data_IF_773933797896
#
_entry.id   IF_773933797896
#
_cell.length_a   1.000
_cell.length_b   1.000
_cell.length_c   1.000
_cell.angle_alpha   90.00
_cell.angle_beta   90.00
_cell.angle_gamma   90.00
#
_symmetry.space_group_name_H-M   'P 1'
#
loop_
_entity.id
_entity.type
_entity.pdbx_description
1 polymer ?
#
# COMPACT_ATOMS: atom_id res chain seq x y z
N UNK A 1 -45.59 15.17 -16.18
CA UNK A 1 -44.32 15.80 -16.03
C UNK A 1 -43.48 14.98 -14.94
N UNK A 2 -44.12 13.85 -14.28
CA UNK A 2 -43.38 13.01 -12.83
C UNK A 2 -43.19 11.75 -13.71
N UNK A 3 -43.56 11.56 -15.08
CA UNK A 3 -43.05 9.87 -15.28
C UNK A 3 -41.93 10.05 -16.42
N UNK A 4 -40.99 11.26 -16.63
CA UNK A 4 -39.72 11.05 -17.69
C UNK A 4 -38.59 11.11 -16.51
N UNK A 5 -38.75 11.59 -15.50
CA UNK A 5 -37.48 11.04 -14.63
C UNK A 5 -37.15 9.76 -14.18
N UNK A 6 -38.15 8.91 -13.74
CA UNK A 6 -38.42 7.29 -13.38
C UNK A 6 -37.02 7.12 -14.43
N UNK A 7 -37.45 6.75 -16.11
CA UNK A 7 -36.90 6.70 -16.82
C UNK A 7 -35.61 6.68 -17.00
N UNK A 8 -35.03 7.74 -16.55
CA UNK A 8 -33.45 8.29 -16.44
C UNK A 8 -32.76 7.72 -15.51
N UNK A 9 -33.51 7.35 -13.98
CA UNK A 9 -33.15 6.64 -13.20
C UNK A 9 -32.38 5.50 -13.15
N UNK A 10 -33.38 4.77 -14.03
CA UNK A 10 -33.80 2.91 -14.07
C UNK A 10 -32.21 2.66 -15.40
N UNK A 11 -31.99 4.27 -16.43
CA UNK A 11 -31.12 3.80 -17.50
C UNK A 11 -29.73 3.96 -16.42
N UNK A 12 -29.65 4.87 -15.76
CA UNK A 12 -28.55 5.36 -14.84
C UNK A 12 -27.92 3.78 -13.97
N UNK A 13 -29.13 3.39 -13.71
CA UNK A 13 -28.58 2.27 -12.11
C UNK A 13 -27.81 0.74 -13.66
N UNK A 14 -28.49 0.81 -14.66
CA UNK A 14 -28.28 -0.28 -15.62
C UNK A 14 -26.76 0.10 -16.09
N UNK A 15 -26.12 1.06 -16.28
CA UNK A 15 -24.74 1.37 -16.70
C UNK A 15 -24.11 1.27 -15.46
N UNK A 16 -23.94 1.07 -13.98
CA UNK A 16 -23.55 1.26 -13.34
C UNK A 16 -23.10 -0.55 -12.69
N UNK A 17 -24.34 -1.20 -13.19
CA UNK A 17 -23.55 -2.85 -12.81
C UNK A 17 -22.65 -3.78 -14.25
N UNK A 18 -22.55 -2.63 -15.35
CA UNK A 18 -21.64 -3.11 -16.39
C UNK A 18 -20.37 -3.24 -15.70
N UNK A 19 -20.54 -2.38 -15.18
CA UNK A 19 -18.57 -2.00 -14.71
C UNK A 19 -18.19 -3.27 -13.39
N UNK A 20 -19.00 -3.54 -12.88
CA UNK A 20 -18.65 -4.68 -11.91
C UNK A 20 -18.94 -6.08 -12.39
N UNK A 21 -18.50 -6.65 -13.64
CA UNK A 21 -18.63 -8.05 -14.42
C UNK A 21 -17.19 -8.63 -13.95
N UNK A 22 -17.01 -9.67 -13.10
CA UNK A 22 -15.87 -10.59 -12.89
C UNK A 22 -14.75 -10.52 -14.00
N UNK A 23 -13.71 -9.87 -13.45
CA UNK A 23 -12.57 -10.01 -14.52
C UNK A 23 -12.35 -11.80 -15.29
N UNK A 24 -11.81 -12.04 -16.27
CA UNK A 24 -11.69 -13.16 -17.05
C UNK A 24 -10.14 -13.34 -16.58
N UNK A 25 -9.96 -14.36 -16.03
CA UNK A 25 -8.64 -15.37 -15.46
C UNK A 25 -7.98 -16.18 -16.79
N UNK A 26 -6.67 -16.63 -16.51
CA UNK A 26 -5.72 -17.98 -16.88
C UNK A 26 -4.78 -17.82 -16.33
N UNK A 27 -4.82 -19.50 -16.17
CA UNK A 27 -3.00 -19.52 -15.64
C UNK A 27 -2.02 -20.15 -16.70
N UNK A 28 -0.86 -19.99 -17.09
CA UNK A 28 -0.13 -20.13 -18.50
C UNK A 28 0.28 -21.78 -17.51
N UNK A 29 0.91 -22.38 -18.59
CA UNK A 29 1.78 -23.75 -17.94
C UNK A 29 2.46 -23.72 -17.09
N UNK A 30 3.63 -22.22 -17.26
CA UNK A 30 4.61 -22.08 -16.16
C UNK A 30 4.18 -22.16 -14.56
N UNK A 31 2.33 -21.70 -14.79
CA UNK A 31 2.00 -21.06 -13.10
C UNK A 31 1.71 -19.64 -13.15
N UNK A 32 2.14 -18.89 -14.31
CA UNK A 32 1.54 -17.64 -14.37
C UNK A 32 0.24 -17.33 -14.46
N UNK A 33 -0.24 -16.27 -13.61
CA UNK A 33 -1.77 -16.02 -13.51
C UNK A 33 -1.58 -14.67 -14.38
N UNK A 34 -2.71 -14.32 -15.12
CA UNK A 34 -3.31 -13.47 -16.06
C UNK A 34 -4.57 -13.12 -15.49
N UNK A 35 -4.94 -11.92 -15.20
CA UNK A 35 -6.33 -11.83 -14.76
C UNK A 35 -6.75 -10.56 -15.78
N UNK A 36 -7.74 -10.15 -16.51
CA UNK A 36 -8.11 -9.23 -17.52
C UNK A 36 -8.95 -8.45 -17.33
N UNK A 37 -9.33 -7.49 -16.87
CA UNK A 37 -10.26 -6.66 -16.68
C UNK A 37 -10.72 -5.69 -17.65
N UNK A 38 -11.65 -6.16 -18.61
CA UNK A 38 -12.36 -5.02 -20.39
C UNK A 38 -12.84 -3.79 -19.29
N UNK A 39 -12.24 -2.77 -20.25
CA UNK A 39 -12.88 -1.37 -20.18
C UNK A 39 -12.55 -0.55 -20.98
N UNK A 40 -13.81 -0.44 -21.60
CA UNK A 40 -14.15 0.38 -23.32
C UNK A 40 -14.60 1.33 -23.26
N UNK A 41 -13.80 2.32 -21.90
CA UNK A 41 -14.77 3.63 -21.73
C UNK A 41 -13.40 4.56 -22.53
N UNK A 42 -12.19 4.42 -22.44
CA UNK A 42 -10.95 5.14 -22.95
C UNK A 42 -9.94 4.18 -23.56
N UNK A 43 -9.31 4.64 -24.89
CA UNK A 43 -8.80 4.00 -26.18
C UNK A 43 -7.27 2.92 -24.77
N UNK A 44 -7.31 3.07 -23.65
CA UNK A 44 -5.83 2.76 -22.79
C UNK A 44 -6.22 1.49 -22.12
N UNK A 45 -4.70 0.95 -21.76
CA UNK A 45 -4.64 -0.50 -21.51
C UNK A 45 -3.36 0.06 -20.22
N UNK A 46 -3.81 -0.78 -19.35
CA UNK A 46 -3.17 -0.77 -17.95
C UNK A 46 -2.65 -2.08 -18.18
N UNK A 47 -1.27 -2.51 -18.02
CA UNK A 47 -0.89 -3.98 -17.66
C UNK A 47 0.16 -2.86 -16.19
N UNK A 48 -0.01 -4.18 -15.23
CA UNK A 48 0.72 -4.43 -13.87
C UNK A 48 1.35 -5.90 -13.73
N UNK A 49 1.95 -6.08 -13.36
CA UNK A 49 3.49 -7.25 -13.27
C UNK A 49 3.36 -7.10 -12.08
N UNK A 50 2.75 -8.44 -11.20
CA UNK A 50 3.01 -8.49 -9.41
C UNK A 50 3.84 -9.47 -9.11
N UNK A 51 4.71 -9.43 -8.37
CA UNK A 51 5.67 -10.39 -7.97
C UNK A 51 5.02 -10.60 -6.28
N UNK A 52 5.06 -11.62 -5.79
CA UNK A 52 4.71 -12.04 -3.88
C UNK A 52 6.23 -12.46 -3.66
N UNK A 53 6.69 -10.86 -3.43
CA UNK A 53 8.00 -11.15 -3.05
C UNK A 53 8.21 -9.60 -2.37
N UNK A 54 8.36 -8.73 -1.50
CA UNK A 54 8.56 -7.55 -0.59
C UNK A 54 9.77 -7.94 0.48
N UNK A 55 9.91 -6.63 1.19
CA UNK A 55 10.55 -6.64 2.20
C UNK A 55 10.14 -7.15 2.99
N UNK A 56 9.08 -7.91 3.43
CA UNK A 56 8.75 -9.31 4.61
C UNK A 56 9.62 -10.29 4.43
N UNK A 57 9.92 -10.48 3.12
CA UNK A 57 10.62 -11.94 3.01
C UNK A 57 12.06 -11.72 2.80
N UNK A 58 12.83 -10.57 3.18
CA UNK A 58 14.52 -10.24 3.08
C UNK A 58 14.56 -10.55 4.38
N UNK A 59 16.11 -10.48 4.64
CA UNK A 59 16.57 -11.29 6.12
C UNK A 59 17.43 -10.21 6.59
N UNK A 60 17.62 -10.16 7.96
CA UNK A 60 18.70 -9.04 8.84
C UNK A 60 20.17 -9.18 7.54
N UNK A 61 20.63 -8.60 7.35
CA UNK A 61 22.24 -7.75 7.08
C UNK A 61 22.12 -7.77 5.39
N UNK A 62 20.65 -7.95 4.91
CA UNK A 62 20.13 -7.67 3.53
C UNK A 62 19.12 -7.22 3.62
N UNK A 63 18.48 -6.28 4.65
CA UNK A 63 17.08 -5.57 4.26
C UNK A 63 17.43 -4.13 2.70
N UNK A 64 16.31 -3.99 2.03
CA UNK A 64 16.27 -2.83 1.45
C UNK A 64 16.42 -3.74 -0.15
N UNK A 65 17.27 -5.25 -0.02
CA UNK A 65 17.14 -5.45 -1.26
C UNK A 65 16.10 -5.85 -2.16
N UNK A 66 15.19 -5.71 -2.19
CA UNK A 66 13.91 -6.10 -2.41
C UNK A 66 13.37 -4.93 -3.71
N UNK A 67 13.92 -3.32 -2.81
CA UNK A 67 13.85 -2.14 -3.33
C UNK A 67 14.98 -2.02 -4.44
N UNK A 68 16.27 -2.75 -4.09
CA UNK A 68 17.19 -2.01 -5.11
C UNK A 68 17.29 -3.11 -5.79
N UNK A 69 16.67 -3.79 -5.93
CA UNK A 69 16.24 -4.85 -7.36
C UNK A 69 15.05 -4.05 -8.21
N UNK A 70 14.19 -3.58 -7.16
CA UNK A 70 12.80 -2.64 -8.11
C UNK A 70 13.87 -1.52 -8.61
N UNK A 71 14.75 -0.76 -8.64
CA UNK A 71 16.23 0.05 -9.05
C UNK A 71 16.45 -0.35 -10.59
N UNK A 72 17.32 -1.99 -10.26
CA UNK A 72 17.75 -2.14 -11.06
C UNK A 72 16.83 -3.26 -11.96
N UNK A 73 15.78 -3.37 -11.81
CA UNK A 73 14.94 -3.64 -13.23
C UNK A 73 14.80 -2.84 -14.60
N UNK A 74 14.91 -1.41 -13.98
CA UNK A 74 15.33 -0.48 -14.84
C UNK A 74 17.04 -0.29 -16.05
N UNK A 75 17.68 -1.02 -15.43
CA UNK A 75 18.82 -0.94 -15.68
C UNK A 75 19.35 -2.13 -17.43
N UNK A 76 18.47 -2.69 -17.40
CA UNK A 76 18.68 -3.15 -19.15
C UNK A 76 18.43 -5.03 -19.07
N UNK A 77 18.40 -5.27 -20.13
CA UNK A 77 18.45 -6.75 -20.81
C UNK A 77 19.41 -6.91 -21.90
N UNK A 78 19.95 -8.21 -22.50
CA UNK A 78 20.70 -8.14 -23.78
C UNK A 78 20.29 -7.81 -24.72
N UNK A 79 18.46 -7.38 -24.90
CA UNK A 79 17.82 -7.01 -26.02
C UNK A 79 17.05 -5.34 -25.63
N UNK A 80 17.19 -4.56 -24.44
CA UNK A 80 16.95 -3.45 -23.54
C UNK A 80 18.24 -3.26 -23.13
N UNK A 81 18.42 -1.87 -23.24
CA UNK A 81 19.86 -1.59 -22.83
C UNK A 81 19.31 -0.26 -21.33
N UNK A 82 19.96 -0.10 -20.91
CA UNK A 82 20.05 1.07 -19.62
C UNK A 82 18.95 2.05 -19.37
N UNK A 83 18.00 2.39 -19.09
CA UNK A 83 17.06 3.43 -19.14
C UNK A 83 16.48 3.22 -20.36
N UNK A 84 16.28 2.28 -21.53
CA UNK A 84 15.78 2.33 -22.75
C UNK A 84 14.19 2.16 -22.78
N UNK A 85 14.07 0.93 -21.69
CA UNK A 85 12.77 0.64 -21.16
C UNK A 85 11.92 1.92 -20.81
N UNK A 86 11.91 2.68 -19.86
CA UNK A 86 11.34 3.95 -19.79
C UNK A 86 10.68 4.64 -21.44
N UNK A 87 12.34 4.87 -21.79
CA UNK A 87 11.93 5.78 -23.42
C UNK A 87 11.12 5.02 -24.36
N UNK A 88 11.50 3.61 -24.51
CA UNK A 88 10.29 2.96 -25.67
C UNK A 88 8.86 2.93 -24.79
N UNK A 89 8.84 3.16 -23.84
CA UNK A 89 7.13 3.11 -23.20
C UNK A 89 6.56 4.67 -23.45
N UNK A 90 7.68 5.30 -23.32
CA UNK A 90 7.71 7.26 -23.44
C UNK A 90 7.21 7.21 -24.74
N UNK A 91 8.16 6.44 -25.70
CA UNK A 91 7.90 6.98 -27.52
C UNK A 91 6.51 6.37 -27.54
N UNK A 92 5.67 5.12 -27.06
CA UNK A 92 4.54 4.53 -27.15
C UNK A 92 3.13 5.51 -26.98
N UNK A 93 3.70 6.77 -26.24
CA UNK A 93 2.97 7.63 -25.73
C UNK A 93 2.33 7.02 -23.84
N UNK A 94 3.03 5.77 -23.21
CA UNK A 94 2.67 5.45 -21.91
C UNK A 94 3.83 6.34 -21.18
N UNK A 95 3.43 5.25 -19.89
CA UNK A 95 4.53 5.85 -18.81
C UNK A 95 4.12 4.81 -17.68
N UNK A 96 5.16 4.54 -17.43
CA UNK A 96 5.93 3.16 -16.34
C UNK A 96 6.02 3.77 -15.41
N UNK A 97 6.28 2.49 -14.18
CA UNK A 97 6.56 3.16 -12.61
C UNK A 97 6.89 1.35 -12.09
N UNK A 98 7.16 1.68 -10.52
CA UNK A 98 7.43 0.16 -10.19
C UNK A 98 6.82 1.15 -8.77
N UNK A 99 6.52 -0.10 -7.78
CA UNK A 99 7.13 0.16 -6.28
C UNK A 99 7.21 -1.10 -5.50
N UNK A 100 8.22 -0.93 -4.56
CA UNK A 100 8.05 -1.79 -3.26
C UNK A 100 7.22 -1.83 -2.14
N UNK A 101 6.81 -2.63 -1.97
CA UNK A 101 5.96 -2.89 -0.22
C UNK A 101 5.94 -3.70 0.30
N UNK A 102 6.26 -3.94 1.59
CA UNK A 102 6.15 -5.01 2.89
C UNK A 102 5.67 -6.47 2.14
N UNK A 103 4.69 -6.44 1.01
CA UNK A 103 4.21 -7.83 0.64
C UNK A 103 4.36 -8.44 -0.72
N UNK A 104 4.93 -7.20 -1.45
CA UNK A 104 5.01 -7.60 -3.12
C UNK A 104 5.89 -6.32 -4.00
N UNK A 105 5.95 -6.43 -5.07
CA UNK A 105 6.88 -5.27 -5.56
C UNK A 105 6.05 -5.96 -6.74
N UNK A 106 5.82 -4.13 -7.63
CA UNK A 106 4.95 -4.51 -8.92
C UNK A 106 5.52 -3.41 -9.61
N UNK A 107 5.05 -3.68 -11.09
CA UNK A 107 5.86 -2.54 -11.95
C UNK A 107 5.12 -2.57 -12.91
N UNK A 108 4.39 -1.47 -13.60
CA UNK A 108 3.41 -1.01 -14.14
C UNK A 108 3.77 0.11 -15.57
N UNK A 109 2.88 -0.77 -16.68
CA UNK A 109 2.84 0.44 -17.69
C UNK A 109 1.19 0.71 -18.46
N UNK A 110 0.99 2.36 -18.92
CA UNK A 110 -0.08 2.87 -18.90
C UNK A 110 -0.02 2.74 -20.24
N UNK A 111 -0.58 2.64 -21.25
CA UNK A 111 -0.15 2.65 -22.54
C UNK A 111 -1.87 2.85 -23.61
N UNK A 112 -1.51 3.76 -25.00
CA UNK A 112 -2.52 3.45 -25.95
C UNK A 112 -2.63 1.96 -26.07
N UNK A 113 -3.96 1.19 -26.08
CA UNK A 113 -4.49 0.16 -26.76
C UNK A 113 -3.61 -1.04 -27.50
N UNK A 114 -3.07 -0.02 -28.64
CA UNK A 114 -2.54 -0.48 -29.66
C UNK A 114 -1.12 -0.78 -29.12
N UNK A 115 -0.89 -0.52 -27.92
CA UNK A 115 0.53 -0.48 -27.48
C UNK A 115 0.58 -1.48 -26.39
N UNK A 116 0.03 -2.34 -26.81
CA UNK A 116 -0.39 -3.29 -25.03
C UNK A 116 0.47 -4.95 -25.14
N UNK A 117 0.64 -4.90 -26.39
CA UNK A 117 1.80 -5.89 -27.17
C UNK A 117 3.17 -5.41 -26.70
N UNK A 118 3.23 -4.76 -27.26
CA UNK A 118 4.89 -3.52 -26.99
C UNK A 118 5.00 -4.00 -25.63
N UNK A 119 4.49 -3.45 -24.96
CA UNK A 119 4.83 -3.50 -23.25
C UNK A 119 5.13 -4.83 -22.47
N UNK A 120 4.07 -5.98 -22.90
CA UNK A 120 3.76 -7.54 -22.29
C UNK A 120 5.40 -7.83 -23.20
N UNK A 121 5.78 -7.94 -24.02
CA UNK A 121 6.97 -8.46 -24.51
C UNK A 121 8.18 -7.47 -24.07
N UNK A 122 8.54 -6.09 -23.52
CA UNK A 122 9.21 -5.92 -22.46
C UNK A 122 9.31 -6.19 -21.59
N UNK A 123 8.12 -6.28 -20.88
CA UNK A 123 7.66 -6.72 -19.55
C UNK A 123 8.44 -8.41 -19.41
N UNK A 124 8.17 -9.21 -20.10
CA UNK A 124 8.51 -10.36 -19.82
C UNK A 124 10.11 -10.78 -20.17
N UNK A 125 10.56 -9.82 -21.07
CA UNK A 125 12.21 -9.77 -21.34
C UNK A 125 12.33 -9.71 -19.88
N UNK A 126 12.25 -8.70 -19.27
CA UNK A 126 13.12 -8.42 -17.99
C UNK A 126 12.52 -9.08 -16.75
N UNK A 127 11.50 -9.89 -16.88
CA UNK A 127 11.17 -10.69 -16.01
C UNK A 127 12.14 -11.87 -16.05
N UNK A 128 12.97 -12.26 -17.08
CA UNK A 128 13.67 -13.44 -16.98
C UNK A 128 15.21 -13.25 -17.75
N UNK A 129 15.28 -12.11 -18.45
CA UNK A 129 16.67 -11.57 -18.67
C UNK A 129 17.23 -10.34 -18.27
N UNK A 130 16.80 -10.04 -17.22
CA UNK A 130 17.49 -8.61 -16.52
C UNK A 130 19.34 -9.04 -16.08
N UNK A 131 20.07 -8.29 -16.55
CA UNK A 131 21.32 -8.34 -16.15
C UNK A 131 21.71 -7.34 -15.25
N UNK A 132 21.77 -7.99 -13.96
CA UNK A 132 22.56 -7.58 -12.95
C UNK A 132 23.71 -7.20 -13.19
N UNK A 133 23.98 -5.62 -14.40
CA UNK A 133 25.73 -5.02 -13.81
C UNK A 133 26.37 -4.81 -12.82
N UNK A 134 27.57 -5.01 -12.79
CA UNK A 134 28.35 -4.35 -11.26
C UNK A 134 28.38 -3.25 -11.33
N UNK A 135 28.57 -2.65 -12.68
CA UNK A 135 28.78 -1.15 -12.71
C UNK A 135 27.52 -0.33 -12.71
N UNK A 136 26.03 -0.86 -13.00
CA UNK A 136 25.16 -0.04 -13.20
C UNK A 136 24.67 -0.30 -11.74
N UNK A 137 24.79 -1.65 -10.82
CA UNK A 137 24.70 -1.74 -8.93
C UNK A 137 25.43 -0.73 -8.30
N UNK A 138 26.80 -0.68 -9.08
CA UNK A 138 27.74 0.48 -8.08
C UNK A 138 27.09 1.79 -7.83
N UNK A 139 26.36 2.61 -9.36
CA UNK A 139 25.65 3.40 -9.38
C UNK A 139 24.03 3.52 -8.56
N UNK A 140 23.37 2.79 -8.78
CA UNK A 140 22.13 2.76 -8.29
C UNK A 140 22.31 2.19 -6.57
N UNK A 141 23.12 1.72 -5.75
CA UNK A 141 23.07 1.25 -5.32
C UNK A 141 23.10 2.92 -4.45
N UNK A 142 24.04 3.88 -4.65
CA UNK A 142 24.28 5.09 -4.18
C UNK A 142 22.89 6.19 -3.98
N UNK A 143 22.20 5.84 -5.24
CA UNK A 143 20.74 6.29 -5.58
C UNK A 143 19.92 6.18 -4.59
N UNK A 144 19.78 5.05 -4.24
CA UNK A 144 18.47 4.30 -3.27
C UNK A 144 19.25 4.87 -1.92
N UNK A 145 20.45 4.65 -1.32
CA UNK A 145 21.25 5.63 -0.49
C UNK A 145 20.60 7.00 -0.16
N UNK A 146 21.31 7.49 -0.96
CA UNK A 146 20.78 9.06 -1.43
C UNK A 146 18.94 9.45 -0.90
N UNK A 147 18.18 8.53 -1.89
CA UNK A 147 17.24 8.26 -1.37
C UNK A 147 16.29 7.64 -0.03
N UNK A 148 17.43 7.25 0.43
CA UNK A 148 17.00 6.61 1.98
C UNK A 148 17.19 8.25 3.08
N UNK A 149 18.65 8.84 2.39
CA UNK A 149 18.55 9.64 3.27
C UNK A 149 17.22 10.92 2.93
N UNK A 150 17.42 11.41 1.91
CA UNK A 150 15.78 12.07 1.46
C UNK A 150 14.90 11.86 2.16
N UNK A 151 14.37 10.62 2.06
CA UNK A 151 12.80 10.14 2.01
C UNK A 151 13.06 9.91 4.10
N UNK A 152 14.07 9.56 4.55
CA UNK A 152 13.96 8.68 5.86
C UNK A 152 14.68 9.47 7.17
N UNK A 153 16.33 9.75 6.61
CA UNK A 153 17.31 10.34 7.77
C UNK A 153 17.02 11.77 7.46
N UNK A 154 16.86 12.42 6.53
CA UNK A 154 16.59 13.70 6.46
C UNK A 154 14.71 14.31 7.08
N UNK A 155 13.75 13.35 6.95
CA UNK A 155 12.52 13.05 6.95
C UNK A 155 12.07 13.05 9.20
N UNK A 156 12.18 13.66 9.57
CA UNK A 156 11.57 13.72 10.86
C UNK A 156 10.78 12.77 11.29
N UNK A 157 9.54 12.89 10.64
CA UNK A 157 8.86 12.03 11.27
C UNK A 157 8.71 10.51 10.53
N UNK A 158 9.14 10.61 8.89
CA UNK A 158 9.35 8.85 8.59
C UNK A 158 10.66 9.01 9.63
N UNK A 159 11.33 9.30 10.05
CA UNK A 159 12.59 8.30 10.92
C UNK A 159 11.75 8.20 12.11
N UNK A 160 10.85 9.21 13.40
CA UNK A 160 9.95 8.89 14.17
C UNK A 160 9.19 7.43 13.52
N UNK A 161 8.02 7.06 12.08
CA UNK A 161 7.72 5.64 12.11
C UNK A 161 8.44 4.81 11.84
N UNK A 162 9.71 5.09 11.04
CA UNK A 162 10.81 3.39 11.59
C UNK A 162 11.15 3.45 12.28
N UNK A 163 11.64 4.46 13.52
CA UNK A 163 11.84 3.70 14.44
C UNK A 163 10.76 2.97 15.61
N UNK A 164 9.33 3.76 15.42
CA UNK A 164 8.41 2.96 15.99
C UNK A 164 8.01 1.56 15.70
N UNK A 165 7.94 1.36 14.02
CA UNK A 165 7.75 0.37 13.69
C UNK A 165 9.06 -1.00 13.87
N UNK A 166 10.25 -0.75 14.17
CA UNK A 166 11.28 -1.35 14.89
C UNK A 166 11.04 -1.69 16.22
N UNK A 167 10.14 -1.47 16.92
CA UNK A 167 9.86 -1.46 18.62
C UNK A 167 8.18 -2.08 18.39
N UNK A 168 7.64 -1.35 17.56
CA UNK A 168 6.35 -2.25 17.69
C UNK A 168 6.15 -3.81 17.21
N UNK A 169 7.15 -4.10 16.18
CA UNK A 169 7.15 -5.52 15.71
C UNK A 169 8.68 -6.24 16.64
N UNK A 170 8.11 -7.14 17.62
CA UNK A 170 9.74 -7.87 17.53
C UNK A 170 10.19 -8.51 17.10
N UNK A 171 9.58 -9.98 16.59
CA UNK A 171 10.20 -10.68 15.51
C UNK A 171 9.37 -11.13 13.89
N UNK A 172 8.49 -10.10 13.84
CA UNK A 172 7.53 -10.06 12.36
C UNK A 172 8.53 -9.35 11.69
N UNK A 173 8.64 -9.63 10.35
CA UNK A 173 9.66 -8.44 9.51
C UNK A 173 9.28 -7.16 9.05
N UNK A 174 7.82 -7.05 9.69
CA UNK A 174 7.19 -5.85 9.35
C UNK A 174 8.14 -4.67 10.37
N UNK A 175 9.28 -5.05 10.98
CA UNK A 175 9.99 -3.79 12.13
C UNK A 175 10.87 -3.21 10.96
N UNK A 176 11.07 -4.16 9.73
CA UNK A 176 12.70 -3.45 8.55
C UNK A 176 11.93 -2.64 7.65
N UNK A 177 12.42 -1.30 7.71
CA UNK A 177 12.00 -0.32 6.53
C UNK A 177 12.30 -0.95 5.02
N UNK A 178 11.51 -0.64 4.56
CA UNK A 178 11.01 -1.19 2.71
C UNK A 178 12.45 -0.88 2.36
N UNK A 179 13.02 -0.09 2.02
CA UNK A 179 14.06 1.06 2.12
C UNK A 179 15.32 0.36 2.50
N UNK A 180 15.23 -0.39 3.18
CA UNK A 180 16.72 -1.20 3.89
C UNK A 180 17.09 -0.20 4.79
N UNK A 181 17.56 -0.84 5.81
CA UNK A 181 18.87 -0.09 6.59
C UNK A 181 20.01 0.44 6.31
N UNK A 182 20.14 1.49 6.35
CA UNK A 182 21.69 2.02 5.69
C UNK A 182 23.29 1.44 5.84
N UNK A 183 23.77 0.62 6.87
CA UNK A 183 24.16 -0.84 6.94
C UNK A 183 24.53 -1.64 6.35
N UNK A 184 23.15 -1.89 5.95
CA UNK A 184 22.79 -3.52 4.78
C UNK A 184 22.97 -2.97 3.31
N UNK A 185 22.72 -1.34 3.07
CA UNK A 185 22.69 -1.14 1.72
C UNK A 185 23.96 -0.84 1.44
N UNK A 186 24.76 0.04 2.60
CA UNK A 186 26.30 0.10 2.23
C UNK A 186 26.90 -1.10 2.20
N UNK A 187 26.55 -2.72 2.34
CA UNK A 187 27.48 -3.61 2.28
C UNK A 187 27.02 -4.56 1.27
N UNK A 188 25.60 -4.02 0.32
CA UNK A 188 24.85 -4.67 -0.75
C UNK A 188 25.25 -5.12 -1.63
N UNK A 189 25.82 -6.07 -2.60
CA UNK A 189 26.31 -5.99 -3.42
C UNK A 189 25.31 -6.33 -4.49
N UNK A 190 25.91 -6.84 -5.95
CA UNK A 190 25.32 -6.72 -7.49
C UNK A 190 25.20 -8.24 -7.29
N UNK A 191 25.41 -9.19 -6.69
CA UNK A 191 25.45 -10.59 -6.42
C UNK A 191 23.89 -10.82 -5.50
N UNK A 192 23.90 -9.68 -4.45
CA UNK A 192 22.86 -10.06 -3.31
C UNK A 192 21.39 -10.11 -4.36
N UNK A 193 21.32 -9.15 -4.95
CA UNK A 193 20.28 -8.62 -5.98
C UNK A 193 20.20 -9.55 -6.63
N UNK A 194 21.18 -10.19 -7.32
CA UNK A 194 21.16 -11.39 -8.60
C UNK A 194 20.47 -12.36 -7.91
N UNK A 195 20.85 -12.73 -6.65
CA UNK A 195 20.07 -13.85 -6.18
C UNK A 195 18.92 -13.56 -5.76
N UNK A 196 18.01 -12.77 -5.19
CA UNK A 196 17.19 -12.07 -5.07
C UNK A 196 16.31 -12.10 -6.70
N UNK A 197 16.53 -11.91 -7.39
CA UNK A 197 16.07 -11.79 -9.04
C UNK A 197 16.14 -12.76 -8.99
N UNK A 198 17.10 -14.08 -9.09
CA UNK A 198 17.14 -15.74 -9.76
C UNK A 198 15.85 -16.56 -8.86
N UNK A 199 16.06 -16.16 -7.62
CA UNK A 199 14.92 -16.88 -6.48
C UNK A 199 13.20 -16.29 -7.06
N UNK A 200 13.25 -15.31 -6.82
CA UNK A 200 11.79 -14.72 -6.88
C UNK A 200 10.74 -14.17 -8.02
N UNK A 201 12.02 -13.66 -8.48
CA UNK A 201 11.31 -13.28 -10.38
C UNK A 201 11.00 -14.34 -11.37
N UNK A 202 10.00 -14.97 -10.85
CA UNK A 202 9.86 -16.18 -11.70
C UNK A 202 8.30 -16.11 -12.05
N UNK A 203 7.70 -17.21 -13.36
CA UNK A 203 6.43 -16.69 -13.39
C UNK A 203 5.34 -17.40 -12.12
N UNK A 204 5.70 -18.33 -11.93
CA UNK A 204 4.91 -19.05 -11.14
C UNK A 204 4.78 -18.20 -9.38
N UNK A 205 5.70 -17.47 -9.16
CA UNK A 205 5.93 -16.31 -8.16
C UNK A 205 5.31 -15.01 -8.78
N UNK A 206 4.39 -14.62 -9.37
CA UNK A 206 4.14 -13.69 -10.19
C UNK A 206 2.58 -13.64 -10.94
N UNK A 207 1.63 -12.41 -11.28
CA UNK A 207 0.64 -12.25 -11.54
C UNK A 207 0.33 -11.02 -12.55
N UNK A 208 -0.20 -10.92 -13.16
CA UNK A 208 -0.23 -9.66 -14.42
C UNK A 208 -1.63 -9.39 -13.97
N UNK A 209 -1.80 -8.25 -14.34
CA UNK A 209 -3.27 -7.84 -14.20
C UNK A 209 -2.93 -7.09 -15.48
N UNK A 210 -4.21 -6.98 -16.15
CA UNK A 210 -4.47 -6.06 -17.27
C UNK A 210 -5.94 -5.47 -17.08
N UNK A 211 -5.96 -4.54 -17.48
CA UNK A 211 -7.47 -3.28 -17.25
C UNK A 211 -7.28 -2.50 -18.27
N UNK A 212 -8.49 -2.51 -19.37
CA UNK A 212 -8.77 -1.66 -20.19
C UNK A 212 -9.15 -2.14 -21.46
N UNK A 213 -8.94 -1.14 -23.13
CA UNK A 213 -10.22 -1.06 -23.67
C UNK A 213 -9.10 -2.78 -24.80
N UNK A 214 -9.54 -3.73 -24.04
CA UNK A 214 -8.81 -5.07 -24.55
C UNK A 214 -9.74 -6.03 -24.72
N UNK A 215 -9.86 -6.91 -25.29
CA UNK A 215 -10.17 -8.19 -25.64
C UNK A 215 -9.31 -9.57 -24.85
N UNK A 216 -10.09 -9.85 -23.60
CA UNK A 216 -9.72 -10.91 -22.86
C UNK A 216 -8.79 -12.24 -23.45
N UNK A 217 -9.32 -12.61 -24.51
CA UNK A 217 -8.99 -13.87 -25.45
C UNK A 217 -7.46 -13.33 -26.34
N UNK A 218 -7.46 -12.15 -26.77
CA UNK A 218 -6.30 -11.64 -27.47
C UNK A 218 -5.00 -11.23 -26.55
N UNK A 219 -5.50 -10.39 -25.48
CA UNK A 219 -4.36 -10.90 -24.17
C UNK A 219 -4.03 -12.33 -23.54
N UNK A 220 -5.12 -12.87 -23.64
CA UNK A 220 -4.27 -14.72 -23.41
C UNK A 220 -3.68 -15.18 -24.42
N UNK A 221 -3.59 -15.03 -25.98
CA UNK A 221 -2.98 -15.39 -26.59
C UNK A 221 -1.43 -14.67 -26.58
N UNK A 222 -1.39 -13.28 -26.36
CA UNK A 222 -0.35 -12.44 -26.14
C UNK A 222 0.50 -12.85 -24.83
N UNK A 223 -0.25 -13.66 -23.56
CA UNK A 223 0.89 -13.96 -22.57
C UNK A 223 0.96 -14.89 -23.12
N UNK A 224 0.45 -15.81 -23.30
CA UNK A 224 0.79 -17.56 -23.90
C UNK A 224 2.38 -17.17 -24.53
N UNK A 225 2.34 -16.08 -25.90
CA UNK A 225 3.30 -15.74 -26.48
C UNK A 225 4.38 -15.74 -26.01
N UNK A 226 4.31 -14.26 -25.18
CA UNK A 226 5.36 -14.11 -24.35
C UNK A 226 5.86 -14.12 -22.60
N UNK A 227 5.08 -14.77 -22.09
CA UNK A 227 5.32 -14.74 -20.99
C UNK A 227 5.12 -16.53 -20.93
N UNK A 228 4.60 -17.61 -21.53
CA UNK A 228 4.53 -19.00 -21.83
C UNK A 228 5.75 -19.42 -22.07
N UNK A 229 6.65 -19.17 -22.48
CA UNK A 229 8.22 -19.65 -22.61
C UNK A 229 8.91 -19.34 -21.19
N UNK A 230 8.56 -18.50 -21.01
CA UNK A 230 9.35 -18.41 -19.34
C UNK A 230 9.28 -19.29 -18.58
N UNK A 231 10.54 -19.84 -18.01
CA UNK A 231 10.60 -21.05 -17.02
C UNK A 231 10.04 -20.75 -15.36
N UNK A 232 9.06 -21.30 -15.52
CA UNK A 232 8.74 -21.65 -13.46
C UNK A 232 9.70 -22.50 -12.67
N UNK A 233 9.95 -22.05 -11.82
CA UNK A 233 10.22 -22.26 -10.90
C UNK A 233 10.19 -22.84 -9.41
N UNK A 234 10.92 -24.03 -8.78
CA UNK A 234 10.49 -24.22 -7.39
C UNK A 234 10.90 -22.96 -6.79
N UNK A 235 10.01 -22.19 -5.49
CA UNK A 235 9.96 -21.64 -4.48
C UNK A 235 10.64 -21.84 -3.36
N UNK A 236 11.37 -21.34 -2.68
CA UNK A 236 11.98 -21.55 -1.70
C UNK A 236 10.63 -21.53 -0.68
N UNK A 237 10.56 -22.48 0.49
CA UNK A 237 9.60 -22.40 1.31
C UNK A 237 9.76 -21.03 2.64
N UNK A 238 8.66 -20.24 2.62
CA UNK A 238 8.51 -19.39 3.33
C UNK A 238 8.56 -19.36 4.98
N UNK A 239 9.35 -19.35 6.08
CA UNK A 239 9.12 -20.01 7.56
C UNK A 239 8.53 -18.51 7.62
N UNK A 240 6.96 -18.68 8.23
CA UNK A 240 6.14 -17.71 9.36
C UNK A 240 6.82 -17.34 10.22
N UNK A 241 7.47 -15.71 10.33
CA UNK A 241 7.75 -15.26 11.42
C UNK A 241 6.37 -15.24 12.36
N UNK A 242 6.21 -15.30 13.41
CA UNK A 242 4.80 -14.99 14.39
C UNK A 242 5.20 -14.02 15.17
N UNK A 243 4.47 -12.82 15.21
CA UNK A 243 4.90 -11.72 16.16
C UNK A 243 3.95 -11.93 17.52
N UNK A 244 4.88 -12.27 18.36
CA UNK A 244 4.86 -12.56 19.96
C UNK A 244 3.61 -11.63 20.62
N UNK A 245 2.27 -12.34 21.35
CA UNK A 245 1.79 -10.98 21.73
C UNK A 245 2.77 -10.21 22.98
N UNK A 246 1.93 -8.82 22.44
CA UNK A 246 2.51 -7.44 23.40
C UNK A 246 1.80 -7.54 24.12
N UNK A 247 2.99 -7.26 25.72
CA UNK A 247 1.92 -7.49 27.28
C UNK A 247 2.81 -6.17 28.29
N UNK A 248 1.87 -4.78 27.53
CA UNK A 248 2.30 -3.72 28.20
C UNK A 248 2.43 -2.70 27.11
N UNK A 249 2.91 -1.74 27.68
CA UNK A 249 3.00 -0.44 26.52
C UNK A 249 4.29 0.08 26.55
N UNK A 250 4.82 -0.11 24.84
CA UNK A 250 6.30 0.04 24.31
C UNK A 250 6.15 1.96 24.40
N UNK A 251 7.70 2.37 24.45
CA UNK A 251 7.74 3.96 24.01
C UNK A 251 9.11 3.95 23.29
N UNK A 252 8.67 4.65 22.16
CA UNK A 252 10.08 5.50 21.78
C UNK A 252 10.12 6.60 21.47
N UNK A 253 11.12 7.67 21.80
CA UNK A 253 11.39 9.15 21.99
C UNK A 253 12.60 9.24 20.74
N UNK A 254 12.36 9.95 19.70
CA UNK A 254 13.13 10.24 18.60
C UNK A 254 13.32 11.89 18.72
N UNK A 255 14.68 12.03 18.65
CA UNK A 255 15.76 13.50 18.83
C UNK A 255 15.17 13.50 17.15
N UNK A 256 15.17 14.56 16.50
CA UNK A 256 16.02 14.86 15.40
C UNK A 256 15.72 17.03 14.99
N UNK A 257 16.08 17.39 14.22
CA UNK A 257 15.51 18.84 13.87
C UNK A 257 14.30 18.89 13.08
N UNK A 258 13.87 19.32 13.96
CA UNK A 258 12.45 19.77 13.64
C UNK A 258 11.98 20.97 14.03
N UNK A 259 10.52 21.28 13.50
CA UNK A 259 9.94 22.79 14.30
C UNK A 259 8.76 22.63 15.71
N UNK A 260 8.11 21.30 15.32
CA UNK A 260 7.05 20.87 15.50
C UNK A 260 7.25 19.35 16.31
N UNK A 261 6.81 19.02 17.53
CA UNK A 261 6.72 17.30 17.92
C UNK A 261 5.69 16.64 17.33
N UNK A 262 5.65 15.44 17.24
CA UNK A 262 4.83 14.69 16.75
C UNK A 262 4.51 13.52 17.49
N UNK A 263 3.75 13.00 17.76
CA UNK A 263 2.63 12.25 18.70
C UNK A 263 2.42 10.93 17.79
N UNK A 264 2.47 9.84 17.59
CA UNK A 264 1.99 8.49 16.85
C UNK A 264 1.88 7.60 18.22
N UNK A 265 0.79 7.41 18.13
CA UNK A 265 -0.13 5.95 19.13
C UNK A 265 -0.13 4.65 17.73
N UNK A 266 0.25 3.62 18.13
CA UNK A 266 0.22 2.35 17.05
C UNK A 266 -0.48 1.29 18.41
N UNK A 267 -1.48 0.47 17.74
CA UNK A 267 -2.13 -0.08 18.55
C UNK A 267 -1.97 -1.21 17.51
N UNK A 268 -2.01 -2.63 18.17
CA UNK A 268 -2.01 -4.49 17.41
C UNK A 268 -3.44 -4.08 17.03
N UNK A 269 -3.67 -4.72 15.77
CA UNK A 269 -5.27 -4.40 14.74
C UNK A 269 -4.79 -5.77 14.13
N UNK A 270 -6.21 -6.52 14.06
CA UNK A 270 -6.57 -7.73 12.95
C UNK A 270 -6.52 -7.16 11.78
N UNK A 271 -6.26 -7.96 10.97
CA UNK A 271 -6.50 -7.22 9.25
C UNK A 271 -7.39 -8.51 8.89
N UNK A 272 -8.07 -8.86 7.84
CA UNK A 272 -8.52 -9.48 6.53
C UNK A 272 -8.00 -10.72 6.08
N UNK A 273 -8.37 -11.94 6.76
CA UNK A 273 -8.30 -13.42 6.25
C UNK A 273 -9.14 -14.09 6.05
N UNK A 274 -10.38 -13.75 5.62
CA UNK A 274 -11.22 -14.34 5.67
C UNK A 274 -12.26 -13.32 5.59
N UNK A 275 -12.45 -12.94 4.15
CA UNK A 275 -13.78 -12.12 3.70
C UNK A 275 -14.97 -11.95 4.38
N UNK A 276 -15.18 -13.22 4.06
CA UNK A 276 -16.69 -13.95 4.79
C UNK A 276 -16.89 -13.92 6.46
N UNK A 277 -16.10 -14.69 7.05
CA UNK A 277 -15.92 -14.70 8.36
C UNK A 277 -15.55 -13.44 9.28
N UNK A 278 -14.40 -12.78 8.76
CA UNK A 278 -13.81 -11.52 9.62
C UNK A 278 -15.38 -10.21 10.02
N UNK A 279 -15.33 -9.29 10.93
CA UNK A 279 -16.13 -9.16 11.09
C UNK A 279 -14.87 -7.11 11.49
N UNK A 280 -14.26 -7.55 12.82
CA UNK A 280 -13.59 -6.78 13.10
C UNK A 280 -12.51 -6.14 12.43
N UNK A 281 -12.44 -5.92 11.49
CA UNK A 281 -11.11 -5.08 10.12
C UNK A 281 -12.28 -4.79 9.67
N UNK A 282 -13.37 -4.74 9.02
CA UNK A 282 -14.35 -3.62 8.95
C UNK A 282 -15.08 -2.62 9.84
N UNK A 283 -15.18 -3.39 11.04
CA UNK A 283 -15.59 -2.47 12.11
C UNK A 283 -14.57 -1.20 12.30
N UNK A 284 -13.31 -1.38 12.38
CA UNK A 284 -12.04 -0.84 12.65
C UNK A 284 -12.02 0.28 11.12
N UNK A 285 -11.95 -0.12 10.10
CA UNK A 285 -12.00 0.59 8.93
C UNK A 285 -13.29 2.18 9.20
N UNK A 286 -14.50 1.25 9.27
CA UNK A 286 -15.67 2.40 10.14
C UNK A 286 -15.31 2.95 10.82
N UNK A 287 -14.55 2.46 12.17
CA UNK A 287 -14.17 3.70 13.38
C UNK A 287 -12.91 4.49 12.67
N UNK A 288 -11.95 4.00 11.71
CA UNK A 288 -11.24 5.42 11.34
C UNK A 288 -11.74 6.45 10.40
N UNK A 289 -12.59 6.04 9.90
CA UNK A 289 -13.83 6.87 8.98
C UNK A 289 -14.28 8.02 9.75
N UNK A 290 -15.09 7.46 11.01
CA UNK A 290 -15.65 8.12 12.19
C UNK A 290 -14.86 9.14 12.53
N UNK A 291 -13.78 8.87 12.56
CA UNK A 291 -12.47 9.80 13.71
C UNK A 291 -12.05 10.92 12.80
N UNK A 292 -11.80 10.16 11.60
CA UNK A 292 -10.64 10.92 10.74
C UNK A 292 -10.91 11.21 9.11
N UNK A 293 -12.15 10.58 9.14
CA UNK A 293 -12.32 10.36 7.20
C UNK A 293 -13.12 11.35 6.60
N UNK A 294 -13.13 12.95 7.08
CA UNK A 294 -13.24 13.77 6.64
C UNK A 294 -13.61 15.12 7.34
N UNK A 295 -13.52 15.85 6.59
CA UNK A 295 -13.09 17.81 7.82
C UNK A 295 -14.38 17.72 8.84
N UNK A 296 -15.47 17.38 9.02
CA UNK A 296 -16.64 16.82 10.15
C UNK A 296 -16.05 16.03 11.31
N UNK A 297 -15.22 15.07 10.65
CA UNK A 297 -14.82 14.00 11.64
C UNK A 297 -14.40 14.37 13.01
N UNK A 298 -14.77 13.72 13.95
CA UNK A 298 -14.31 13.72 15.20
C UNK A 298 -12.81 14.61 15.55
N UNK A 299 -11.98 14.22 15.36
CA UNK A 299 -10.88 14.25 15.98
C UNK A 299 -10.23 15.87 14.56
N UNK A 300 -11.02 16.07 13.76
CA UNK A 300 -11.05 17.55 12.91
C UNK A 300 -11.69 18.50 13.69
N UNK A 301 -13.14 17.92 14.25
CA UNK A 301 -14.16 18.45 14.56
C UNK A 301 -13.73 18.75 16.32
N UNK A 302 -13.74 17.90 17.31
CA UNK A 302 -12.91 18.26 18.20
C UNK A 302 -11.78 18.75 19.08
N UNK A 303 -10.96 17.85 18.50
CA UNK A 303 -9.35 18.78 19.00
C UNK A 303 -8.60 19.08 17.98
N UNK A 304 -9.02 19.58 16.80
CA UNK A 304 -8.32 20.70 15.80
C UNK A 304 -9.33 21.67 16.36
N UNK A 305 -10.63 22.11 16.19
CA UNK A 305 -11.30 22.80 16.16
C UNK A 305 -11.91 23.78 17.34
N UNK A 306 -12.36 22.76 18.02
CA UNK A 306 -13.30 23.30 19.13
C UNK A 306 -12.00 23.24 20.44
N UNK A 307 -11.26 22.18 20.87
CA UNK A 307 -10.41 21.90 21.78
C UNK A 307 -9.37 23.10 21.66
N UNK A 308 -8.89 22.57 20.40
CA UNK A 308 -7.72 23.63 19.57
C UNK A 308 -6.41 22.67 20.34
N UNK A 309 -6.35 21.51 20.55
CA UNK A 309 -5.64 20.80 21.51
C UNK A 309 -4.19 20.54 20.21
N UNK A 310 -4.92 19.64 19.25
CA UNK A 310 -4.47 19.40 18.03
C UNK A 310 -4.02 20.70 16.99
N UNK A 311 -2.81 20.76 16.41
CA UNK A 311 -2.76 21.66 14.84
C UNK A 311 -3.46 20.49 14.34
N UNK A 312 -2.47 19.15 14.21
CA UNK A 312 -3.49 17.98 13.32
C UNK A 312 -3.68 16.59 14.21
N UNK A 313 -4.46 15.84 13.83
CA UNK A 313 -4.87 14.89 14.38
C UNK A 313 -5.50 13.61 13.31
N UNK A 314 -5.01 12.39 13.33
CA UNK A 314 -5.78 11.73 12.15
C UNK A 314 -5.30 10.29 12.81
N UNK A 315 -6.09 9.22 11.85
CA UNK A 315 -5.82 7.60 11.89
C UNK A 315 -5.73 7.17 10.94
N UNK A 316 -4.53 6.30 10.74
CA UNK A 316 -4.63 5.14 9.56
C UNK A 316 -4.68 3.90 9.94
N UNK A 317 -5.33 2.91 9.06
CA UNK A 317 -5.87 1.57 9.05
C UNK A 317 -5.93 0.91 7.70
N UNK A 318 -4.72 0.22 7.63
CA UNK A 318 -4.96 -0.61 6.38
C UNK A 318 -5.29 -2.30 6.87
N UNK A 319 -6.42 -3.16 6.16
CA UNK A 319 -7.26 -3.89 6.64
C UNK A 319 -6.43 -5.29 6.01
N UNK A 320 -5.66 -4.56 5.03
CA UNK A 320 -5.01 -5.51 3.98
C UNK A 320 -3.77 -5.59 3.90
N UNK A 321 -3.06 -6.94 4.66
CA UNK A 321 -1.63 -7.24 4.63
C UNK A 321 -1.31 -8.54 4.91
N UNK A 322 -0.39 -9.09 4.65
CA UNK A 322 0.46 -10.71 4.81
C UNK A 322 0.66 -11.01 6.08
N UNK A 323 1.40 -9.77 6.81
CA UNK A 323 1.74 -9.26 7.90
C UNK A 323 0.87 -9.23 9.58
N UNK A 324 0.88 -9.18 10.19
CA UNK A 324 -0.33 -8.10 11.78
C UNK A 324 -0.05 -7.00 10.99
N UNK A 325 -1.83 -6.77 11.49
CA UNK A 325 -1.93 -5.31 11.67
C UNK A 325 -1.55 -4.01 12.12
N UNK A 326 -1.46 -2.77 12.24
CA UNK A 326 -1.24 -1.97 13.13
C UNK A 326 -2.58 -0.84 12.84
N UNK A 327 -2.85 -0.63 13.67
CA UNK A 327 -3.15 0.85 13.64
C UNK A 327 -3.30 2.19 14.13
N UNK A 328 -3.04 3.13 13.47
CA UNK A 328 -2.03 4.30 13.85
C UNK A 328 -2.61 5.38 14.70
N UNK A 329 -2.74 6.29 15.46
CA UNK A 329 -3.38 7.33 15.80
C UNK A 329 -2.23 8.20 15.68
N UNK A 330 -2.00 9.55 15.09
CA UNK A 330 -1.34 10.11 14.92
C UNK A 330 -1.66 11.65 15.35
N UNK A 331 -0.83 12.77 15.57
CA UNK A 331 -0.66 14.22 15.56
C UNK A 331 0.23 14.81 16.14
N UNK A 332 0.01 16.57 15.85
CA UNK A 332 1.22 17.62 16.29
C UNK A 332 0.06 18.51 17.44
N UNK A 333 0.27 18.91 18.53
CA UNK A 333 -0.03 19.64 19.47
C UNK A 333 -0.17 20.68 19.01
N UNK A 334 -1.26 21.44 18.98
CA UNK A 334 -1.18 23.37 19.05
C UNK A 334 -0.07 23.81 19.53
N UNK A 335 0.03 25.35 19.71
CA UNK A 335 0.71 26.20 20.27
C UNK A 335 0.62 26.01 21.66
N UNK A 336 1.35 25.82 22.65
CA UNK A 336 1.59 26.17 23.98
C UNK A 336 0.66 24.65 24.76
N UNK A 337 0.21 23.78 24.10
CA UNK A 337 0.09 22.65 23.95
C UNK A 337 1.35 21.52 23.86
N UNK A 338 1.21 20.38 24.74
CA UNK A 338 2.01 18.93 25.26
C UNK A 338 1.68 18.15 24.38
N UNK A 339 3.08 16.90 23.92
CA UNK A 339 2.39 15.89 23.49
C UNK A 339 1.72 15.18 24.87
N UNK A 340 1.73 15.48 25.60
CA UNK A 340 1.18 14.56 26.98
C UNK A 340 -0.42 15.25 26.41
N UNK A 341 -1.12 16.13 26.44
CA UNK A 341 -2.07 17.20 25.75
C UNK A 341 -2.65 16.14 24.84
N UNK A 342 -2.08 16.00 24.08
CA UNK A 342 -2.22 15.77 22.85
C UNK A 342 -2.85 14.17 23.02
N UNK A 343 -1.70 13.07 23.62
CA UNK A 343 -1.96 12.50 24.08
C UNK A 343 -3.21 11.63 24.47
N UNK A 344 -3.38 12.14 25.43
CA UNK A 344 -4.87 12.44 26.43
C UNK A 344 -5.91 12.76 25.97
N UNK A 345 -5.92 13.38 24.60
CA UNK A 345 -6.90 14.10 23.98
C UNK A 345 -7.30 13.09 22.61
N UNK A 346 -6.57 12.15 22.44
CA UNK A 346 -6.67 11.33 21.63
C UNK A 346 -7.58 10.20 22.23
N UNK A 347 -6.87 10.06 23.22
CA UNK A 347 -7.36 8.70 24.24
C UNK A 347 -8.97 8.88 24.55
N UNK A 348 -8.92 10.15 24.87
CA UNK A 348 -10.31 10.46 25.57
C UNK A 348 -11.70 10.36 24.50
N UNK A 349 -10.93 10.73 23.26
CA UNK A 349 -12.10 10.05 21.63
C UNK A 349 -12.15 8.94 21.87
N UNK A 350 -11.10 8.04 22.13
CA UNK A 350 -11.56 6.40 21.83
C UNK A 350 -12.42 6.41 23.01
N UNK A 351 -12.20 6.68 24.25
CA UNK A 351 -12.85 6.73 25.52
C UNK A 351 -14.17 6.58 25.09
N UNK A 352 -14.71 7.69 24.79
CA UNK A 352 -16.03 8.19 24.30
C UNK A 352 -16.90 6.79 23.26
N UNK A 353 -15.53 6.69 22.55
CA UNK A 353 -16.44 5.85 21.64
C UNK A 353 -16.71 4.63 22.18
N UNK A 354 -15.51 4.20 23.28
CA UNK A 354 -15.72 3.08 24.33
C UNK A 354 -17.24 3.02 25.11
N UNK A 355 -17.50 4.23 25.63
CA UNK A 355 -18.17 4.28 26.46
C UNK A 355 -19.84 4.33 26.03
N UNK A 356 -19.76 5.33 24.58
CA UNK A 356 -21.25 5.96 24.36
C UNK A 356 -20.99 5.34 22.98
N UNK A 357 -20.20 5.15 22.29
CA UNK A 357 -20.41 4.59 21.04
C UNK A 357 -20.68 5.61 20.04
N UNK A 358 -20.82 5.36 18.78
CA UNK A 358 -21.47 6.37 17.70
C UNK A 358 -22.72 6.46 17.31
N UNK A 359 -22.78 7.79 17.28
CA UNK A 359 -24.23 8.52 16.38
C UNK A 359 -24.72 7.93 15.09
N UNK A 360 -25.97 7.54 15.27
CA UNK A 360 -26.60 6.76 13.54
C UNK A 360 -26.20 7.73 12.58
N UNK A 361 -26.10 9.25 13.33
CA UNK A 361 -25.82 10.02 11.72
C UNK A 361 -24.37 9.95 11.27
N UNK A 362 -23.43 9.90 12.33
CA UNK A 362 -21.67 9.76 12.29
C UNK A 362 -21.65 8.38 11.08
N UNK A 363 -22.14 7.38 11.57
CA UNK A 363 -21.94 6.19 11.03
C UNK A 363 -22.58 6.02 9.78
N UNK A 364 -23.58 6.55 9.46
CA UNK A 364 -24.14 7.09 8.09
C UNK A 364 -23.47 8.03 7.05
N UNK A 365 -22.58 8.88 8.00
CA UNK A 365 -21.72 9.92 6.75
C UNK A 365 -20.52 9.00 6.51
N UNK A 366 -20.05 8.36 7.71
CA UNK A 366 -18.94 7.67 7.33
C UNK A 366 -18.94 6.31 6.08
N UNK A 367 -20.32 5.79 6.34
CA UNK A 367 -20.86 4.71 5.05
C UNK A 367 -20.28 5.29 4.13
N UNK A 368 -21.61 6.67 4.04
CA UNK A 368 -21.18 7.64 2.43
C UNK A 368 -19.96 7.45 2.01
N UNK A 369 -19.04 8.18 2.84
CA UNK A 369 -17.75 8.07 2.25
C UNK A 369 -17.15 7.10 2.23
N UNK A 370 -16.85 6.47 2.59
CA UNK A 370 -16.29 5.26 2.55
C UNK A 370 -16.52 3.83 1.08
N UNK A 371 -17.47 3.98 0.81
CA UNK A 371 -18.29 3.37 0.06
C UNK A 371 -18.09 4.87 -1.15
N UNK A 372 -18.07 5.71 -1.11
CA UNK A 372 -17.68 7.06 -2.51
C UNK A 372 -16.49 6.95 -2.42
N UNK A 373 -15.68 6.46 -1.81
CA UNK A 373 -14.11 6.44 -2.02
C UNK A 373 -13.64 5.08 -2.62
N UNK A 374 -14.20 3.89 -2.53
CA UNK A 374 -14.07 2.99 -2.98
C UNK A 374 -14.54 3.04 -4.29
N UNK A 375 -15.82 3.64 -4.56
CA UNK A 375 -16.04 3.10 -6.14
C UNK A 375 -15.07 4.25 -7.00
N UNK A 376 -14.96 5.55 -6.51
CA UNK A 376 -13.76 6.25 -7.14
C UNK A 376 -12.33 5.85 -7.70
N UNK A 377 -12.14 4.73 -6.79
CA UNK A 377 -11.13 4.00 -6.80
C UNK A 377 -11.06 2.89 -8.17
N UNK A 378 -12.07 2.81 -8.56
CA UNK A 378 -12.82 1.99 -9.89
C UNK A 378 -13.12 3.02 -10.73
N UNK A 379 -13.04 4.26 -10.92
CA UNK A 379 -13.42 5.01 -11.82
C UNK A 379 -11.96 5.14 -12.76
N UNK A 380 -11.00 4.82 -13.05
CA UNK A 380 -9.44 4.58 -13.45
C UNK A 380 -9.23 3.29 -13.54
N UNK A 381 -9.15 2.77 -14.62
CA UNK A 381 -8.42 1.66 -15.20
C UNK A 381 -7.08 1.44 -14.40
N UNK A 382 -6.24 2.13 -14.34
CA UNK A 382 -5.08 1.75 -12.74
C UNK A 382 -5.90 1.64 -11.78
N UNK A 383 -6.32 2.01 -11.15
CA UNK A 383 -7.08 1.51 -9.74
C UNK A 383 -7.72 0.61 -9.76
N UNK A 384 -8.59 0.07 -10.89
CA UNK A 384 -8.85 -1.10 -10.87
C UNK A 384 -7.94 -2.18 -10.91
N UNK A 385 -6.84 -1.98 -11.81
CA UNK A 385 -5.31 -2.99 -11.67
C UNK A 385 -4.98 -3.08 -10.55
N UNK A 386 -4.65 -1.79 -9.58
CA UNK A 386 -4.31 -1.61 -8.10
C UNK A 386 -5.01 -2.21 -7.57
N UNK A 387 -6.33 -2.26 -7.17
CA UNK A 387 -7.30 -2.97 -6.23
C UNK A 387 -7.44 -4.56 -6.48
N UNK A 388 -7.51 -4.75 -7.97
CA UNK A 388 -7.30 -6.21 -7.93
C UNK A 388 -5.76 -6.69 -7.17
N UNK A 389 -4.56 -6.65 -8.07
CA UNK A 389 -3.94 -6.64 -7.43
C UNK A 389 -3.17 -6.75 -6.24
N UNK A 390 -3.64 -5.50 -5.77
CA UNK A 390 -2.96 -5.56 -3.97
C UNK A 390 -3.81 -6.92 -3.26
N UNK A 391 -5.06 -6.67 -3.46
CA UNK A 391 -6.03 -7.68 -2.82
C UNK A 391 -5.55 -9.39 -3.20
N UNK A 392 -5.07 -9.61 -4.04
CA UNK A 392 -4.72 -11.16 -4.55
C UNK A 392 -2.81 -10.72 -4.04
N UNK A 393 -2.12 -10.24 -4.16
CA UNK A 393 -1.17 -10.00 -3.75
C UNK A 393 -0.91 -10.34 -1.93
N UNK A 394 -2.19 -10.02 -0.83
CA UNK A 394 -1.98 -10.53 0.43
C UNK A 394 -2.77 -11.93 0.27
N UNK A 395 -3.06 -12.35 -0.81
CA UNK A 395 -3.57 -13.95 -0.48
C UNK A 395 -5.30 -14.12 -0.24
N UNK A 396 -5.97 -12.87 -0.78
CA UNK A 396 -7.31 -12.67 -0.68
C UNK A 396 -7.93 -12.75 -2.12
N UNK A 397 -9.05 -13.39 -2.31
CA UNK A 397 -9.79 -13.45 -3.61
C UNK A 397 -10.23 -12.03 -4.36
N UNK A 398 -9.58 -11.37 -5.12
CA UNK A 398 -10.12 -10.34 -5.72
C UNK A 398 -11.88 -10.20 -6.56
N UNK A 399 -12.14 -11.67 -6.61
CA UNK A 399 -13.59 -11.78 -7.12
C UNK A 399 -14.44 -11.54 -5.80
N UNK A 400 -14.08 -11.43 -4.99
CA UNK A 400 -14.62 -11.19 -3.58
C UNK A 400 -15.03 -9.73 -3.21
N UNK A 401 -14.05 -8.37 -4.05
CA UNK A 401 -14.38 -7.13 -3.66
C UNK A 401 -15.48 -6.33 -3.46
N UNK A 402 -16.43 -7.13 -4.55
CA UNK A 402 -18.32 -6.65 -4.00
C UNK A 402 -18.98 -7.38 -2.35
N UNK A 403 -18.20 -8.21 -1.64
CA UNK A 403 -18.58 -8.76 -0.90
C UNK A 403 -17.66 -8.36 0.04
N UNK A 404 -16.55 -7.46 -0.09
CA UNK A 404 -16.01 -6.67 1.38
C UNK A 404 -17.34 -5.22 1.38
N UNK A 405 -17.12 -4.64 0.18
CA UNK A 405 -18.44 -3.37 0.34
C UNK A 405 -19.60 -3.73 0.82
N UNK A 406 -20.02 -5.02 1.14
CA UNK A 406 -21.01 -5.36 1.37
C UNK A 406 -21.07 -5.38 3.17
N UNK A 407 -19.88 -6.28 3.49
CA UNK A 407 -19.90 -5.60 4.74
C UNK A 407 -19.29 -4.66 5.53
N UNK A 408 -18.71 -4.07 4.59
CA UNK A 408 -18.67 -2.79 5.14
C UNK A 408 -19.61 -1.92 5.67
N UNK A 409 -20.59 -1.96 4.38
CA UNK A 409 -22.46 -1.47 4.51
C UNK A 409 -22.67 -1.77 5.84
N UNK A 410 -22.58 -3.53 6.17
CA UNK A 410 -23.54 -3.82 7.27
C UNK A 410 -23.02 -3.41 8.21
N UNK A 411 -21.91 -3.00 8.75
CA UNK A 411 -21.03 -2.54 9.88
C UNK A 411 -21.92 -1.39 10.99
N UNK A 412 -22.83 -1.91 12.07
CA UNK A 412 -23.15 -1.59 13.32
C UNK A 412 -22.32 -0.84 14.15
N UNK A 413 -23.36 0.48 14.57
CA UNK A 413 -22.52 0.99 15.73
C UNK A 413 -22.23 0.32 16.71
N UNK A 414 -22.80 -0.65 17.07
CA UNK A 414 -22.46 -1.83 18.30
C UNK A 414 -21.01 -2.10 18.18
N UNK A 415 -20.86 -3.06 16.53
CA UNK A 415 -19.62 -3.41 16.11
C UNK A 415 -18.36 -2.48 16.30
N UNK A 416 -18.74 -1.46 15.78
CA UNK A 416 -17.83 -0.09 15.93
C UNK A 416 -17.38 0.43 17.63
N UNK A 417 -18.19 0.31 18.32
CA UNK A 417 -18.02 0.45 19.94
C UNK A 417 -17.37 -0.82 20.19
N UNK A 418 -17.37 -2.23 20.08
CA UNK A 418 -17.02 -2.96 20.33
C UNK A 418 -15.83 -3.64 19.89
N UNK A 419 -15.32 -3.46 18.73
CA UNK A 419 -13.73 -3.02 18.31
C UNK A 419 -12.97 -1.95 18.79
N UNK A 420 -13.35 -0.95 18.82
CA UNK A 420 -13.18 0.27 19.93
C UNK A 420 -12.52 -0.24 21.45
N UNK A 421 -13.57 -1.40 22.11
CA UNK A 421 -13.16 -1.81 23.69
C UNK A 421 -12.26 -2.72 23.63
N UNK A 422 -12.32 -3.75 22.06
CA UNK A 422 -11.40 -5.06 22.32
C UNK A 422 -10.17 -4.32 21.98
N UNK A 423 -9.70 -3.24 20.71
CA UNK A 423 -8.42 -3.19 20.73
C UNK A 423 -7.43 -1.62 21.06
N UNK A 424 -8.12 -0.95 21.53
CA UNK A 424 -7.93 -0.13 22.10
C UNK A 424 -7.31 -0.13 23.88
N UNK A 425 -6.64 -0.74 23.83
CA UNK A 425 -5.81 -1.16 25.15
C UNK A 425 -4.49 -1.01 25.23
N UNK A 426 -3.26 -0.86 26.19
CA UNK A 426 -2.30 -0.84 27.04
C UNK A 426 -1.37 -1.44 26.42
N UNK A 427 -1.69 -2.61 26.88
CA UNK A 427 -1.42 -4.06 26.06
C UNK A 427 -0.52 -3.78 24.73
N UNK A 428 -1.19 -3.85 24.24
CA UNK A 428 -1.10 -3.49 22.37
C UNK A 428 -0.54 -2.29 21.80
N UNK A 429 -0.41 -1.50 22.77
CA UNK A 429 0.36 0.05 22.37
C UNK A 429 1.92 0.31 22.11
N UNK A 430 2.30 0.83 21.24
CA UNK A 430 3.49 1.21 21.08
C UNK A 430 3.19 2.66 21.32
N UNK A 431 3.72 3.66 21.32
CA UNK A 431 3.93 5.34 21.62
C UNK A 431 5.42 5.89 20.99
N UNK A 432 5.25 6.35 19.88
CA UNK A 432 6.18 6.44 19.56
C UNK A 432 5.83 8.72 19.53
N UNK A 433 7.24 9.35 19.68
CA UNK A 433 7.47 10.82 20.15
C UNK A 433 8.49 11.56 19.46
N UNK A 434 8.55 11.86 18.33
CA UNK A 434 9.29 13.59 17.81
C UNK A 434 9.50 14.28 18.96
N UNK A 435 10.63 14.91 19.43
CA UNK A 435 11.68 15.41 20.30
C UNK A 435 11.99 16.02 19.05
N UNK A 436 11.56 17.64 19.24
CA UNK A 436 12.12 18.84 18.27
C UNK A 436 13.51 19.22 18.46
N UNK A 437 14.56 19.11 17.78
CA UNK A 437 15.79 19.11 18.20
C UNK A 437 16.24 20.98 16.87
N UNK A 438 16.79 21.92 17.53
CA UNK A 438 17.34 22.89 16.83
C UNK A 438 17.56 22.84 15.87
N UNK A 439 17.00 23.31 14.48
CA UNK A 439 17.55 23.64 13.25
C UNK A 439 18.77 24.10 13.13
N UNK A 440 19.47 23.35 12.24
CA UNK A 440 20.68 23.34 12.16
C UNK A 440 21.49 24.57 11.16
N UNK A 441 20.55 25.76 10.93
CA UNK A 441 20.24 26.13 10.03
C UNK A 441 20.63 26.16 8.68
N UNK A 442 20.66 24.92 8.06
CA UNK A 442 20.27 25.03 6.68
C UNK A 442 19.63 25.12 6.03
N UNK A 443 19.48 25.51 5.28
CA UNK A 443 17.98 25.73 4.18
C UNK A 443 17.51 23.73 3.83
N UNK A 444 16.05 24.34 4.09
CA UNK A 444 15.51 22.74 4.03
C UNK A 444 15.79 23.04 2.39
N UNK A 445 16.01 21.57 1.61
CA UNK A 445 15.69 21.49 0.29
C UNK A 445 14.20 20.98 -0.09
N UNK A 446 13.38 21.54 -1.08
CA UNK A 446 12.38 21.77 -1.43
C UNK A 446 12.62 20.53 -1.82
N UNK A 447 11.16 19.22 -0.98
CA UNK A 447 10.89 17.94 -1.34
C UNK A 447 10.52 17.73 -2.98
N UNK A 448 11.06 16.96 -3.71
CA UNK A 448 10.71 16.88 -4.37
C UNK A 448 9.05 15.55 -4.48
N UNK A 449 8.16 16.67 -4.56
CA UNK A 449 6.83 16.24 -4.81
C UNK A 449 6.64 14.99 -5.33
N UNK A 450 6.91 13.81 -5.22
CA UNK A 450 6.54 12.30 -6.28
C UNK A 450 5.08 12.59 -6.31
N UNK A 451 4.83 12.93 -7.16
CA UNK A 451 2.94 12.33 -7.14
C UNK A 451 3.35 10.92 -7.88
N UNK A 452 2.51 10.40 -7.02
CA UNK A 452 2.26 9.11 -6.88
C UNK A 452 0.83 8.78 -7.75
#
# INVERSE_FOLDING_TARGET
>A
MRLKYLSAVLLAAGLATAALANPYETTLANGLRIIVKEDHRAPTAVQMVWYRIGSTDEVDGASGVAHVLEHMMFKGTPSVGPGEFNKRVAAAGGRDNAFTSRDYTAYFQQVPKEKLEDVMQLEADRMRHLTVDAKEFEQEIKVVMEERRMRTDDNPQAKLFEQMNAVAFQAHPYRRPIIGWMNDLETMTAADAKAWYDTWYVPNNAYVVITGDVDHKAVFALAEKYYGPLEGRALPARKQQIEPAQEGTRRVNVKAPAELPVLILGYKAPILRDIDKDSDPYALQMLAAILDGHDAARFNKKLVREDKVALSAGIDYDNTARGPGMLYLHGTPSEGKTVADLEAALRAEIARVQQEGVSAAELKRAKAQLLASEIYKLDSMFGQAMEIGQIEAVGLPYQKLDRMLEKLQKVSAADVQAVAKKYFNDDALTVGVLEPQPLDGKPRRPGVATRH
#
